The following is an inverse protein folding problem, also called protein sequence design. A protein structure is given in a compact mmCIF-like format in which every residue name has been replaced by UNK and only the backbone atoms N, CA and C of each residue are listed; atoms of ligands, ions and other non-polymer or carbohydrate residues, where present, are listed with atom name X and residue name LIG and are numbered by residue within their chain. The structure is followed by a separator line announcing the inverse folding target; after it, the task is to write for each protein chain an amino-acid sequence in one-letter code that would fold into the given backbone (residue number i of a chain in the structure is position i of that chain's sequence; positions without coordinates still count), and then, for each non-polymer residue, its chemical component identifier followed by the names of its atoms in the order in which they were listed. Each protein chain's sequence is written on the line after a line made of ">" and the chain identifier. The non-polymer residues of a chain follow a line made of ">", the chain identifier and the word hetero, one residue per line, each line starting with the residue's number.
data_IF_769097623651
#
_entry.id   IF_769097623651
#
_cell.length_a   1.000
_cell.length_b   1.000
_cell.length_c   1.000
_cell.angle_alpha   90.00
_cell.angle_beta   90.00
_cell.angle_gamma   90.00
#
_symmetry.space_group_name_H-M   'P 1'
#
loop_
_entity.id
_entity.type
_entity.pdbx_description
1 polymer ?
#
# COMPACT_ATOMS: atom_id res chain seq x y z
N UNK A 1 -25.01 37.26 -63.81
CA UNK A 1 -24.38 38.16 -63.64
C UNK A 1 -24.02 38.58 -62.58
N UNK A 2 -22.60 38.94 -62.03
CA UNK A 2 -22.26 39.79 -61.22
C UNK A 2 -22.50 41.23 -60.58
N UNK A 3 -22.56 41.46 -60.02
CA UNK A 3 -20.87 41.81 -59.27
C UNK A 3 -21.07 42.23 -57.88
N UNK A 4 -19.90 42.16 -57.08
CA UNK A 4 -19.36 42.99 -56.21
C UNK A 4 -19.68 43.04 -54.45
N UNK A 5 -19.02 42.10 -53.87
CA UNK A 5 -17.91 42.83 -52.88
C UNK A 5 -17.37 41.95 -52.07
N UNK A 6 -15.73 41.67 -52.56
CA UNK A 6 -14.75 41.06 -51.50
C UNK A 6 -14.56 42.18 -50.55
N UNK A 7 -13.53 42.18 -49.49
CA UNK A 7 -12.86 42.28 -49.10
C UNK A 7 -12.50 41.27 -47.92
N UNK A 8 -11.47 41.18 -47.46
CA UNK A 8 -10.54 40.44 -46.50
C UNK A 8 -11.09 39.64 -45.56
N UNK A 9 -10.98 38.34 -46.03
CA UNK A 9 -9.95 38.10 -44.95
C UNK A 9 -9.22 35.86 -45.32
N UNK A 10 -8.43 36.03 -46.32
CA UNK A 10 -8.14 34.63 -46.25
C UNK A 10 -6.85 34.42 -47.15
N UNK A 11 -5.37 34.24 -46.07
CA UNK A 11 -4.40 33.46 -46.20
C UNK A 11 -3.31 34.59 -45.07
N UNK A 12 -3.63 33.56 -44.33
CA UNK A 12 -2.04 33.30 -43.85
C UNK A 12 -2.20 31.85 -42.77
N UNK A 13 -2.32 30.97 -43.31
CA UNK A 13 -1.50 29.48 -42.89
C UNK A 13 0.29 30.03 -42.88
N UNK A 14 0.82 29.50 -42.03
CA UNK A 14 2.47 29.54 -41.54
C UNK A 14 2.86 30.50 -41.02
N UNK A 15 2.14 31.07 -39.83
CA UNK A 15 3.83 30.96 -38.67
C UNK A 15 3.08 30.78 -37.18
N UNK A 16 2.89 29.90 -36.89
CA UNK A 16 2.26 29.45 -35.25
C UNK A 16 4.10 29.06 -34.62
N UNK A 17 4.60 30.22 -33.97
CA UNK A 17 6.14 29.69 -33.63
C UNK A 17 6.15 28.50 -32.93
N UNK A 18 7.49 28.14 -32.48
CA UNK A 18 7.02 26.86 -31.76
C UNK A 18 7.00 27.34 -30.55
N UNK A 19 6.80 27.84 -29.92
CA UNK A 19 6.57 28.72 -28.53
C UNK A 19 4.84 28.48 -28.49
N UNK A 20 4.36 27.23 -29.24
CA UNK A 20 3.08 26.87 -28.67
C UNK A 20 3.07 25.45 -28.76
N UNK A 21 4.24 24.63 -29.01
CA UNK A 21 4.15 22.82 -28.88
C UNK A 21 4.62 22.86 -27.66
N UNK A 22 4.86 24.28 -27.14
CA UNK A 22 5.74 24.01 -25.32
C UNK A 22 4.41 24.04 -24.73
N UNK A 23 3.45 24.55 -24.62
CA UNK A 23 2.47 24.44 -23.46
C UNK A 23 1.86 23.64 -22.96
N UNK A 24 1.84 22.64 -23.96
CA UNK A 24 0.52 21.59 -23.52
C UNK A 24 1.90 19.82 -22.99
N UNK A 25 3.01 20.46 -22.53
CA UNK A 25 2.96 19.28 -21.35
C UNK A 25 2.50 19.65 -20.27
N UNK A 26 0.84 19.14 -20.43
CA UNK A 26 0.14 18.71 -19.09
C UNK A 26 1.39 18.16 -18.23
N UNK A 27 1.43 18.62 -17.00
CA UNK A 27 2.29 18.06 -15.56
C UNK A 27 1.09 17.06 -15.53
N UNK A 28 1.32 15.40 -16.17
CA UNK A 28 0.61 14.22 -15.57
C UNK A 28 0.87 14.26 -14.10
N UNK A 29 0.93 15.38 -13.58
CA UNK A 29 1.18 14.90 -11.64
C UNK A 29 -0.31 14.77 -11.23
N UNK A 30 -0.60 13.26 -10.59
CA UNK A 30 -1.81 12.92 -9.50
C UNK A 30 -1.66 13.92 -9.12
N UNK A 31 -3.27 14.74 -8.61
CA UNK A 31 -3.09 15.66 -7.54
C UNK A 31 -2.36 15.89 -6.04
N UNK A 32 -2.44 14.55 -5.92
CA UNK A 32 -2.50 13.97 -4.17
C UNK A 32 -0.84 13.49 -4.09
N UNK A 33 0.23 14.01 -5.21
CA UNK A 33 1.37 13.40 -4.86
C UNK A 33 1.65 15.22 -3.67
N UNK A 34 2.67 14.42 -2.89
CA UNK A 34 3.47 15.73 -1.90
C UNK A 34 4.39 16.43 -2.75
N UNK A 35 4.79 17.26 -3.04
CA UNK A 35 5.07 18.62 -4.52
C UNK A 35 6.76 18.03 -4.14
N UNK A 36 7.08 17.77 -2.82
CA UNK A 36 8.74 17.76 -2.87
C UNK A 36 8.91 16.61 -1.56
N UNK A 37 8.94 15.11 -2.56
CA UNK A 37 8.98 14.29 -1.71
C UNK A 37 10.19 13.93 -0.91
N UNK A 38 11.12 14.65 -0.80
CA UNK A 38 12.76 14.38 0.03
C UNK A 38 12.22 15.02 1.74
N UNK A 39 10.87 16.26 1.61
CA UNK A 39 10.77 16.52 2.72
C UNK A 39 9.89 15.45 3.96
N UNK A 40 9.20 14.49 3.04
CA UNK A 40 8.01 13.40 3.65
C UNK A 40 9.62 12.36 4.14
N UNK A 41 10.37 12.05 3.69
CA UNK A 41 11.95 11.56 3.14
C UNK A 41 12.39 11.81 5.06
N UNK A 42 12.52 13.39 5.06
CA UNK A 42 13.60 13.86 6.22
C UNK A 42 12.57 13.78 7.14
N UNK A 43 11.18 13.81 7.37
CA UNK A 43 10.47 13.64 8.16
C UNK A 43 10.43 12.37 8.66
N UNK A 44 10.33 11.77 8.18
CA UNK A 44 10.88 9.55 8.41
C UNK A 44 12.07 9.58 9.07
N UNK A 45 12.99 9.62 8.48
CA UNK A 45 14.85 10.47 9.13
C UNK A 45 14.75 11.21 10.87
N UNK A 46 13.92 11.96 10.76
CA UNK A 46 13.38 12.76 11.84
C UNK A 46 13.13 12.01 13.01
N UNK A 47 11.82 11.77 12.68
CA UNK A 47 10.72 10.53 13.49
C UNK A 47 11.55 9.43 13.95
N UNK A 48 12.41 8.87 13.40
CA UNK A 48 13.56 7.89 13.36
C UNK A 48 14.24 8.01 14.62
N UNK A 49 14.95 9.08 14.40
CA UNK A 49 16.19 9.71 15.41
C UNK A 49 15.04 10.24 16.81
N UNK A 50 14.24 10.63 16.94
CA UNK A 50 13.66 11.07 18.08
C UNK A 50 13.46 9.60 18.41
N UNK A 51 12.68 8.80 17.87
CA UNK A 51 12.67 7.17 18.89
C UNK A 51 13.68 6.82 19.28
N UNK A 52 14.64 6.73 18.36
CA UNK A 52 16.31 6.08 18.97
C UNK A 52 17.13 6.58 19.94
N UNK A 53 16.99 8.00 19.65
CA UNK A 53 17.02 8.71 21.07
C UNK A 53 16.32 8.72 22.47
N UNK A 54 15.09 8.55 22.25
CA UNK A 54 14.42 8.37 23.18
C UNK A 54 14.78 6.71 24.17
N UNK A 55 14.58 6.01 23.12
CA UNK A 55 15.20 4.83 23.63
C UNK A 55 16.76 4.59 24.45
N UNK A 56 17.36 5.34 23.78
CA UNK A 56 19.15 5.24 24.48
C UNK A 56 19.07 6.08 25.43
N UNK A 57 18.35 7.11 25.76
CA UNK A 57 17.99 7.98 26.96
C UNK A 57 17.49 7.02 28.11
N UNK A 58 16.36 6.49 27.84
CA UNK A 58 16.29 5.56 28.67
C UNK A 58 16.70 4.28 29.63
N UNK A 59 16.95 3.57 28.31
CA UNK A 59 17.94 2.28 28.38
C UNK A 59 18.92 3.15 29.35
N UNK A 60 19.80 4.17 29.17
CA UNK A 60 21.05 4.46 30.42
C UNK A 60 20.14 4.99 31.92
N UNK A 61 18.92 5.16 32.31
CA UNK A 61 18.30 5.44 33.29
C UNK A 61 17.97 4.31 34.03
N UNK A 62 17.15 3.31 33.67
CA UNK A 62 16.80 2.37 34.46
C UNK A 62 17.64 1.03 34.49
N UNK A 63 18.33 0.61 35.81
CA UNK A 63 18.70 -0.50 35.73
C UNK A 63 17.71 -1.40 36.13
N UNK A 64 16.73 -1.35 36.05
CA UNK A 64 15.27 -2.54 35.90
C UNK A 64 14.18 -2.08 35.27
N UNK A 65 13.91 -3.66 33.84
CA UNK A 65 12.59 -3.42 33.14
C UNK A 65 13.14 -2.82 32.17
N UNK A 66 12.35 -3.20 30.96
CA UNK A 66 12.08 -3.11 29.35
C UNK A 66 11.43 -2.10 29.01
N UNK A 67 12.24 -0.74 28.64
CA UNK A 67 11.52 0.36 28.10
C UNK A 67 10.42 -0.20 27.05
N UNK A 68 9.17 0.14 26.70
CA UNK A 68 8.60 0.04 25.89
C UNK A 68 8.86 0.21 24.24
N UNK A 69 9.81 0.61 24.37
CA UNK A 69 10.35 2.15 23.45
C UNK A 69 11.52 1.05 22.40
N UNK A 70 11.12 0.44 20.85
CA UNK A 70 11.58 0.06 20.51
C UNK A 70 12.68 0.40 19.55
N UNK A 71 12.22 2.09 19.45
CA UNK A 71 13.11 2.85 18.69
C UNK A 71 12.33 2.95 17.18
N UNK A 72 11.53 2.19 16.76
CA UNK A 72 10.64 2.27 15.81
C UNK A 72 9.39 3.27 15.88
N UNK A 73 9.06 4.33 15.60
CA UNK A 73 8.33 5.83 15.23
C UNK A 73 6.89 5.02 15.51
N UNK A 74 6.62 4.23 14.66
CA UNK A 74 5.77 3.92 14.23
C UNK A 74 5.01 3.09 15.54
N UNK A 75 5.60 2.25 15.99
CA UNK A 75 4.95 1.12 17.29
C UNK A 75 5.37 1.90 18.44
N UNK A 76 6.45 2.74 18.57
CA UNK A 76 6.58 3.40 20.28
C UNK A 76 5.30 4.61 19.85
N UNK A 77 4.73 5.06 19.29
CA UNK A 77 3.74 5.41 18.93
C UNK A 77 2.64 5.68 19.71
N UNK A 78 2.17 3.94 19.38
CA UNK A 78 0.71 3.38 20.17
C UNK A 78 1.17 2.34 21.03
N UNK A 79 2.05 1.35 20.67
CA UNK A 79 2.41 -0.01 21.32
C UNK A 79 2.61 1.08 23.00
N UNK A 80 3.49 1.58 23.33
CA UNK A 80 3.78 2.42 24.59
C UNK A 80 2.75 2.72 25.06
N UNK A 81 1.48 3.12 24.25
CA UNK A 81 -0.17 3.16 25.14
C UNK A 81 -0.32 2.42 26.58
N UNK A 82 -0.47 1.77 27.62
CA UNK A 82 -1.16 0.78 27.85
C UNK A 82 -2.14 0.67 27.68
N UNK A 83 -3.44 1.42 27.65
CA UNK A 83 -4.86 2.10 27.04
C UNK A 83 -4.90 1.72 25.52
N UNK A 84 -3.96 1.38 24.87
CA UNK A 84 -4.23 1.17 23.45
C UNK A 84 -5.50 0.37 23.09
N UNK A 85 -5.81 -0.77 24.15
CA UNK A 85 -7.14 -1.51 23.62
C UNK A 85 -8.27 -0.85 23.39
N UNK A 86 -8.54 0.41 24.38
CA UNK A 86 -9.61 1.52 24.98
C UNK A 86 -9.23 2.61 23.74
N UNK A 87 -8.00 2.74 23.44
CA UNK A 87 -7.84 3.92 22.19
C UNK A 87 -7.32 2.95 20.73
N UNK A 88 -8.31 1.96 20.23
CA UNK A 88 -7.44 1.87 19.12
C UNK A 88 -7.39 2.52 18.03
N UNK A 89 -8.53 3.63 17.59
CA UNK A 89 -8.30 4.38 16.71
C UNK A 89 -6.69 5.81 16.75
N UNK A 90 -6.60 5.29 17.92
CA UNK A 90 -4.86 6.52 18.14
C UNK A 90 -4.03 5.61 17.19
N UNK A 91 -4.34 4.50 17.26
CA UNK A 91 -3.17 3.85 16.09
C UNK A 91 -2.85 4.75 14.84
N UNK A 92 -4.62 5.06 14.03
CA UNK A 92 -4.33 5.86 12.70
C UNK A 92 -3.26 7.71 12.44
N UNK A 93 -3.14 8.11 14.03
CA UNK A 93 -1.98 9.12 14.46
C UNK A 93 -1.11 8.46 14.12
N UNK A 94 -0.12 7.39 14.23
CA UNK A 94 1.07 6.83 13.85
C UNK A 94 1.64 6.42 13.08
N UNK A 95 1.11 6.99 11.43
CA UNK A 95 1.27 6.54 10.07
C UNK A 95 2.66 7.47 10.01
N UNK A 96 3.32 6.69 9.28
CA UNK A 96 4.66 7.74 8.51
C UNK A 96 4.73 7.47 7.31
N UNK A 97 5.57 8.53 6.85
CA UNK A 97 6.11 8.16 5.48
C UNK A 97 5.37 8.71 4.43
N UNK A 98 4.47 8.38 3.31
CA UNK A 98 3.72 8.71 2.26
C UNK A 98 2.19 8.52 2.32
N UNK A 99 2.18 7.59 3.59
CA UNK A 99 1.19 6.99 3.54
C UNK A 99 0.41 7.78 5.29
N UNK A 100 1.23 8.80 5.78
CA UNK A 100 0.83 9.07 7.28
C UNK A 100 -0.56 9.73 7.49
N UNK A 101 -1.09 10.37 6.14
CA UNK A 101 -2.30 10.40 6.28
C UNK A 101 -3.63 9.86 6.24
N UNK A 102 -3.28 8.40 5.88
CA UNK A 102 -4.49 7.43 6.30
C UNK A 102 -4.91 7.40 7.11
N UNK A 103 -6.31 8.09 7.02
CA UNK A 103 -7.02 7.96 8.56
C UNK A 103 -7.90 6.53 8.21
N UNK A 104 -7.69 5.80 7.67
CA UNK A 104 -8.87 4.63 7.86
C UNK A 104 -10.26 4.37 8.01
N UNK A 105 -10.75 4.36 9.14
CA UNK A 105 -12.11 3.95 9.85
C UNK A 105 -12.26 5.61 11.17
N UNK A 106 -10.92 5.75 11.46
CA UNK A 106 -10.66 6.58 12.58
C UNK A 106 -11.86 8.28 12.44
N UNK A 107 -12.82 7.98 13.34
CA UNK A 107 -13.46 8.67 14.01
C UNK A 107 -15.53 8.32 13.59
N UNK A 108 -14.96 6.68 12.90
CA UNK A 108 -16.48 5.84 12.52
C UNK A 108 -16.38 5.25 13.51
N UNK A 109 -18.20 4.72 13.44
CA UNK A 109 -18.20 3.30 14.32
C UNK A 109 -17.51 2.23 14.44
N UNK A 110 -17.02 1.66 15.78
CA UNK A 110 -16.55 0.02 15.23
C UNK A 110 -17.58 -1.23 14.92
N UNK A 111 -16.63 -1.83 13.93
CA UNK A 111 -18.08 -2.46 13.32
C UNK A 111 -17.23 -4.38 14.07
N UNK A 112 -17.54 -4.94 14.71
CA UNK A 112 -17.13 -6.48 15.08
C UNK A 112 -17.84 -7.26 14.07
N UNK A 113 -16.46 -8.06 13.52
CA UNK A 113 -16.66 -9.46 12.70
C UNK A 113 -17.05 -10.26 13.80
N UNK A 114 -17.99 -11.07 13.51
CA UNK A 114 -18.42 -12.07 14.05
C UNK A 114 -18.86 -13.60 13.58
N UNK A 115 -18.60 -13.33 12.30
CA UNK A 115 -19.20 -14.44 10.89
C UNK A 115 -17.98 -14.74 10.32
N UNK A 116 -17.09 -15.74 10.36
CA UNK A 116 -16.18 -16.07 9.23
C UNK A 116 -16.14 -16.33 7.64
N UNK A 117 -17.70 -16.55 7.22
CA UNK A 117 -18.12 -16.84 6.24
C UNK A 117 -18.06 -15.97 5.07
N UNK A 118 -18.05 -16.63 4.17
CA UNK A 118 -17.78 -16.15 2.58
C UNK A 118 -18.75 -16.08 1.58
N UNK A 119 -20.24 -16.56 1.69
CA UNK A 119 -20.79 -17.03 1.19
C UNK A 119 -21.85 -16.52 -0.13
N UNK A 120 -22.18 -15.34 0.09
CA UNK A 120 -22.52 -14.58 -0.77
C UNK A 120 -21.33 -13.29 -1.32
N UNK A 121 -21.30 -12.85 -2.38
CA UNK A 121 -20.32 -11.56 -2.75
C UNK A 121 -21.46 -10.61 -3.45
N UNK A 122 -22.49 -11.65 -3.66
CA UNK A 122 -23.89 -10.04 -3.73
C UNK A 122 -24.07 -9.61 -2.83
N UNK A 123 -24.61 -10.25 -1.58
CA UNK A 123 -25.57 -10.05 -0.22
C UNK A 123 -24.90 -10.74 0.78
N UNK A 124 -23.05 -10.38 1.33
CA UNK A 124 -22.93 -10.45 2.53
C UNK A 124 -23.88 -10.23 3.77
N UNK A 125 -23.58 -11.14 4.36
CA UNK A 125 -24.38 -11.51 5.74
C UNK A 125 -24.23 -10.10 6.64
N UNK A 126 -24.44 -9.44 7.66
CA UNK A 126 -24.10 -8.67 8.41
C UNK A 126 -23.89 -9.60 9.64
N UNK A 127 -22.24 -9.24 10.07
CA UNK A 127 -21.53 -9.92 10.85
C UNK A 127 -19.94 -10.08 10.24
N UNK A 128 -20.56 -10.72 9.13
CA UNK A 128 -19.17 -10.59 8.28
C UNK A 128 -17.82 -9.74 7.81
N UNK A 129 -16.70 -9.87 7.42
CA UNK A 129 -16.03 -8.82 6.67
C UNK A 129 -16.34 -8.40 5.70
N UNK A 130 -17.06 -9.17 5.02
CA UNK A 130 -17.30 -8.63 3.39
C UNK A 130 -18.34 -7.30 3.61
N UNK A 131 -19.61 -7.62 4.03
CA UNK A 131 -20.64 -7.05 4.65
C UNK A 131 -20.17 -5.66 5.37
N UNK A 132 -19.02 -5.77 6.14
CA UNK A 132 -18.21 -4.47 7.10
C UNK A 132 -17.31 -3.41 5.90
N UNK A 133 -16.64 -4.32 5.03
CA UNK A 133 -15.77 -3.24 4.01
C UNK A 133 -16.10 -2.80 2.84
N UNK A 134 -17.49 -3.14 2.20
CA UNK A 134 -18.34 -2.16 1.86
C UNK A 134 -19.08 -1.07 1.79
N UNK A 135 -19.52 -1.07 3.58
CA UNK A 135 -20.62 0.33 4.35
C UNK A 135 -19.69 1.62 3.19
N UNK A 136 -20.25 2.81 3.36
CA UNK A 136 -20.10 4.05 2.87
C UNK A 136 -19.39 4.76 4.13
N UNK A 137 -20.14 4.38 5.44
CA UNK A 137 -19.74 5.09 6.33
C UNK A 137 -18.59 5.13 6.62
N UNK A 138 -17.62 5.68 7.05
CA UNK A 138 -15.97 5.17 8.10
C UNK A 138 -16.36 4.19 8.77
N UNK A 139 -15.66 3.03 9.14
CA UNK A 139 -15.48 2.01 9.77
C UNK A 139 -14.41 1.54 10.47
N UNK A 140 -14.22 1.46 11.70
CA UNK A 140 -13.16 0.70 12.32
C UNK A 140 -13.07 -0.71 12.84
N UNK A 141 -12.91 -1.66 11.67
CA UNK A 141 -13.54 -2.88 11.73
C UNK A 141 -12.62 -3.92 12.52
N UNK A 142 -13.19 -4.69 13.42
CA UNK A 142 -12.30 -5.79 14.44
C UNK A 142 -12.63 -6.95 14.81
N UNK A 143 -12.44 -8.12 15.09
CA UNK A 143 -12.77 -9.29 14.89
C UNK A 143 -12.94 -9.73 16.43
N UNK A 144 -14.40 -10.28 17.15
CA UNK A 144 -14.49 -11.02 17.98
C UNK A 144 -13.35 -12.31 18.47
N UNK A 145 -13.17 -12.96 17.32
CA UNK A 145 -12.21 -14.40 17.87
C UNK A 145 -11.34 -14.08 16.84
N UNK A 146 -10.55 -15.43 17.28
CA UNK A 146 -9.26 -15.79 15.63
C UNK A 146 -10.29 -16.33 14.65
N UNK A 147 -9.90 -16.08 13.82
CA UNK A 147 -11.02 -16.22 12.17
C UNK A 147 -9.82 -16.52 11.14
N UNK A 148 -10.40 -17.91 10.39
CA UNK A 148 -9.99 -17.99 9.07
C UNK A 148 -11.01 -17.66 7.96
N UNK A 149 -10.77 -16.91 7.19
CA UNK A 149 -11.70 -16.24 6.40
C UNK A 149 -11.67 -16.70 5.08
N UNK A 150 -11.97 -17.65 4.37
CA UNK A 150 -11.47 -18.29 3.16
C UNK A 150 -12.67 -17.53 2.34
N UNK A 151 -11.81 -16.35 1.18
CA UNK A 151 -13.22 -15.72 0.25
C UNK A 151 -13.12 -16.71 -1.10
N UNK A 152 -14.52 -16.18 -1.15
CA UNK A 152 -14.91 -16.91 -2.19
C UNK A 152 -14.73 -16.62 -4.05
N UNK A 153 -14.51 -15.00 -3.50
CA UNK A 153 -13.86 -14.15 -4.71
C UNK A 153 -13.40 -12.61 -3.96
N UNK A 154 -12.66 -11.58 -4.88
CA UNK A 154 -11.97 -10.75 -4.14
C UNK A 154 -13.11 -9.57 -3.50
N UNK A 155 -12.62 -9.59 -2.56
CA UNK A 155 -12.67 -8.76 -1.17
C UNK A 155 -12.47 -7.05 -1.67
N UNK A 156 -13.68 -6.38 -2.11
CA UNK A 156 -13.57 -5.13 -2.45
C UNK A 156 -13.69 -4.23 -1.61
N UNK A 157 -12.75 -3.76 -1.24
CA UNK A 157 -12.75 -2.83 0.09
C UNK A 157 -13.14 -1.30 -0.22
N UNK A 158 -13.97 -0.63 0.57
CA UNK A 158 -14.36 0.93 -0.02
C UNK A 158 -13.69 1.74 0.82
N UNK A 159 -13.46 3.31 0.66
CA UNK A 159 -13.00 4.09 1.78
C UNK A 159 -13.37 4.30 3.06
N UNK A 160 -12.28 4.86 3.92
CA UNK A 160 -12.24 4.85 5.10
C UNK A 160 -12.38 3.46 6.10
N UNK A 161 -11.64 3.05 5.81
CA UNK A 161 -11.85 1.63 6.48
C UNK A 161 -10.28 1.33 7.05
N UNK A 162 -10.89 1.14 8.64
CA UNK A 162 -9.66 0.10 8.87
C UNK A 162 -9.87 -1.11 9.46
N UNK A 163 -9.15 -2.27 8.72
CA UNK A 163 -9.11 -3.82 9.37
C UNK A 163 -8.11 -3.41 10.14
N UNK A 164 -8.52 -4.20 11.43
CA UNK A 164 -7.58 -4.12 12.74
C UNK A 164 -7.73 -5.52 13.30
N UNK A 165 -6.70 -6.17 12.84
CA UNK A 165 -6.55 -7.43 13.63
C UNK A 165 -6.17 -7.74 14.66
N UNK A 166 -5.62 -6.64 16.02
CA UNK A 166 -5.34 -6.45 17.15
C UNK A 166 -6.23 -7.62 17.93
N UNK A 167 -5.43 -8.72 18.60
CA UNK A 167 -6.63 -8.89 20.04
C UNK A 167 -6.94 -10.15 19.23
N UNK A 168 -7.03 -10.75 17.78
CA UNK A 168 -7.16 -11.77 17.64
C UNK A 168 -6.35 -12.12 16.31
N UNK A 169 -6.20 -13.05 16.07
CA UNK A 169 -5.36 -14.32 14.87
C UNK A 169 -6.20 -14.69 13.85
N UNK A 170 -5.93 -13.35 12.83
CA UNK A 170 -7.02 -13.14 11.34
C UNK A 170 -6.52 -13.49 10.15
N UNK A 171 -6.80 -14.49 9.51
CA UNK A 171 -6.02 -15.00 8.32
C UNK A 171 -7.00 -14.91 7.13
N UNK A 172 -6.69 -14.61 6.44
CA UNK A 172 -7.71 -13.61 4.87
C UNK A 172 -7.00 -14.70 4.02
N UNK A 173 -7.76 -15.56 2.90
CA UNK A 173 -7.63 -16.64 2.06
C UNK A 173 -8.24 -16.59 1.04
N UNK A 174 -8.08 -17.72 0.13
CA UNK A 174 -9.19 -18.35 -0.59
C UNK A 174 -8.66 -17.64 -2.02
N UNK A 175 -9.94 -17.02 -2.32
CA UNK A 175 -10.40 -16.58 -3.65
C UNK A 175 -9.62 -14.50 -4.42
N UNK A 176 -9.06 -14.41 -5.06
CA UNK A 176 -9.01 -12.93 -4.97
C UNK A 176 -8.64 -12.32 -3.77
N UNK A 177 -8.27 -12.67 -2.57
CA UNK A 177 -7.66 -11.94 -1.37
C UNK A 177 -9.02 -10.30 -1.68
N UNK A 178 -8.00 -9.25 -1.40
CA UNK A 178 -8.04 -7.84 -0.90
C UNK A 178 -7.74 -7.21 -2.06
N UNK A 179 -8.97 -6.49 -2.55
CA UNK A 179 -8.90 -5.40 -3.61
C UNK A 179 -9.04 -3.89 -2.96
N UNK A 180 -8.18 -3.11 -3.26
CA UNK A 180 -8.56 -1.38 -2.92
C UNK A 180 -8.66 -0.66 -3.89
N UNK A 181 -9.71 -0.70 -5.07
CA UNK A 181 -9.43 -0.34 -5.89
C UNK A 181 -10.26 1.26 -6.51
N UNK A 182 -10.08 2.08 -6.55
CA UNK A 182 -10.01 3.65 -6.79
C UNK A 182 -10.53 3.98 -4.99
N UNK A 183 -9.76 3.98 -4.12
CA UNK A 183 -10.60 4.35 -2.81
C UNK A 183 -9.41 4.95 -2.57
N UNK A 184 -9.92 5.42 -1.00
CA UNK A 184 -9.02 6.45 -0.43
C UNK A 184 -9.57 6.22 1.46
N UNK A 185 -8.01 6.28 2.14
CA UNK A 185 -7.68 6.28 3.32
C UNK A 185 -8.31 4.70 3.85
N UNK A 186 -7.79 3.88 3.46
CA UNK A 186 -7.55 2.61 4.45
C UNK A 186 -6.42 2.27 4.95
N UNK A 187 -6.77 1.37 5.94
CA UNK A 187 -5.65 0.99 6.75
C UNK A 187 -5.85 -0.46 7.52
N UNK A 188 -4.83 -1.14 6.49
CA UNK A 188 -4.72 -2.43 6.99
C UNK A 188 -3.53 -3.09 7.73
N UNK A 189 -4.32 -3.65 9.02
CA UNK A 189 -3.41 -3.66 10.07
C UNK A 189 -3.52 -5.14 11.10
N UNK A 190 -2.33 -5.79 11.18
CA UNK A 190 -1.98 -6.57 12.06
C UNK A 190 -2.97 -8.23 11.80
N UNK A 191 -3.26 -8.03 10.47
CA UNK A 191 -3.88 -9.38 9.72
C UNK A 191 -3.17 -10.58 8.64
N UNK A 192 -3.14 -11.38 8.85
CA UNK A 192 -2.33 -12.93 8.26
C UNK A 192 -3.20 -13.06 6.29
N UNK A 193 -2.29 -12.68 5.56
CA UNK A 193 -2.79 -12.75 4.17
C UNK A 193 -2.19 -13.77 3.35
N UNK A 194 -2.51 -15.25 3.18
CA UNK A 194 -1.91 -16.00 2.59
C UNK A 194 -2.88 -17.14 1.49
N UNK A 195 -1.85 -17.87 0.44
CA UNK A 195 -2.77 -18.41 -0.30
C UNK A 195 -3.78 -17.97 -1.13
N UNK A 196 -3.72 -16.78 -1.40
CA UNK A 196 -4.36 -15.99 -2.61
C UNK A 196 -4.55 -17.10 -3.62
N UNK A 197 -5.53 -17.15 -4.39
CA UNK A 197 -5.20 -17.32 -5.80
C UNK A 197 -6.58 -16.85 -6.64
N UNK A 198 -6.42 -17.05 -8.03
CA UNK A 198 -7.61 -16.48 -8.83
C UNK A 198 -8.69 -16.54 -8.68
N UNK A 199 -9.12 -15.21 -8.88
CA UNK A 199 -10.70 -15.48 -8.87
C UNK A 199 -11.42 -14.24 -9.72
N UNK A 200 -13.12 -14.59 -9.69
CA UNK A 200 -13.81 -13.49 -10.84
C UNK A 200 -14.65 -14.15 -11.80
N UNK A 201 -15.12 -13.83 -13.15
CA UNK A 201 -15.76 -13.92 -13.44
C UNK A 201 -17.46 -14.22 -12.76
N UNK A 202 -17.72 -13.27 -11.96
CA UNK A 202 -18.54 -12.96 -11.28
C UNK A 202 -19.03 -11.25 -10.74
N UNK A 203 -20.21 -11.22 -10.69
CA UNK A 203 -20.74 -10.61 -9.95
C UNK A 203 -20.48 -10.20 -8.72
N UNK A 204 -19.80 -8.95 -8.14
CA UNK A 204 -19.29 -8.60 -6.86
C UNK A 204 -19.61 -7.23 -6.34
N UNK A 205 -20.37 -7.29 -5.22
CA UNK A 205 -20.77 -6.05 -4.61
C UNK A 205 -19.30 -5.12 -3.62
N UNK A 206 -19.48 -3.94 -4.33
CA UNK A 206 -18.20 -2.59 -4.06
C UNK A 206 -18.79 -1.91 -3.11
N UNK A 207 -20.11 -2.03 -2.84
CA UNK A 207 -20.50 -1.04 -1.75
C UNK A 207 -22.31 -1.35 -1.51
N UNK A 208 -23.17 -0.60 -0.49
CA UNK A 208 -24.29 -1.08 -0.36
C UNK A 208 -25.07 -0.94 -2.07
N UNK A 209 -25.11 0.14 -2.26
CA UNK A 209 -25.64 0.45 -3.64
C UNK A 209 -25.16 -0.16 -5.21
N UNK A 210 -24.27 -0.79 -4.75
CA UNK A 210 -23.16 -1.41 -6.10
C UNK A 210 -23.13 -2.88 -6.24
N UNK A 211 -23.40 -3.04 -7.50
CA UNK A 211 -22.75 -4.88 -7.57
C UNK A 211 -22.39 -4.48 -9.42
N UNK A 212 -21.36 -5.38 -9.12
CA UNK A 212 -20.35 -4.78 -10.54
C UNK A 212 -19.90 -6.57 -10.96
N UNK A 213 -19.61 -7.10 -12.09
CA UNK A 213 -19.27 -7.74 -12.71
C UNK A 213 -17.64 -7.48 -13.06
N UNK A 214 -16.97 -8.61 -12.13
CA UNK A 214 -15.65 -8.42 -12.32
C UNK A 214 -15.23 -9.89 -13.39
N UNK A 215 -13.93 -9.09 -14.13
CA UNK A 215 -13.09 -10.04 -14.61
C UNK A 215 -11.92 -10.82 -14.13
N UNK A 216 -11.15 -11.90 -14.44
CA UNK A 216 -10.13 -12.45 -13.88
C UNK A 216 -9.44 -11.72 -12.90
N UNK A 217 -9.16 -12.11 -11.82
CA UNK A 217 -8.00 -11.04 -10.80
C UNK A 217 -6.29 -12.34 -10.93
N UNK A 218 -5.53 -11.92 -10.75
CA UNK A 218 -4.35 -12.41 -10.87
C UNK A 218 -4.07 -13.31 -9.47
N UNK A 219 -4.53 -12.94 -8.42
CA UNK A 219 -4.61 -14.01 -7.34
C UNK A 219 -3.58 -13.15 -6.42
N UNK A 220 -3.20 -11.55 -6.26
CA UNK A 220 -3.12 -10.89 -5.64
C UNK A 220 -2.54 -11.20 -3.68
N UNK A 221 -2.43 -10.70 -2.86
CA UNK A 221 -2.41 -10.49 -1.79
C UNK A 221 -3.35 -9.31 -0.94
N UNK A 222 -3.05 -8.16 -1.79
CA UNK A 222 -3.33 -7.31 -1.79
C UNK A 222 -3.00 -6.49 -2.78
N UNK A 223 -4.35 -6.13 -3.47
CA UNK A 223 -4.27 -5.11 -4.95
C UNK A 223 -4.20 -4.03 -5.08
N UNK A 224 -3.60 -2.51 -4.93
CA UNK A 224 -4.00 -1.19 -5.19
C UNK A 224 -4.20 -0.81 -6.25
N UNK A 225 -5.34 -0.47 -6.59
CA UNK A 225 -5.47 0.07 -8.04
C UNK A 225 -6.14 1.27 -8.09
N UNK A 226 -5.58 2.47 -8.45
CA UNK A 226 -6.05 3.79 -8.88
C UNK A 226 -6.42 4.22 -7.26
N UNK A 227 -5.46 3.98 -5.90
CA UNK A 227 -5.63 4.41 -4.62
C UNK A 227 -4.66 5.32 -4.47
N UNK A 228 -5.47 5.89 -2.81
CA UNK A 228 -4.81 6.55 -2.35
C UNK A 228 -4.68 6.83 -0.69
N UNK A 229 -3.92 7.19 0.17
CA UNK A 229 -3.73 7.08 1.52
C UNK A 229 -3.87 6.02 1.80
N UNK A 230 -2.67 5.19 1.67
CA UNK A 230 -3.38 3.60 2.08
C UNK A 230 -2.29 2.90 3.10
N UNK A 231 -2.38 2.34 4.29
CA UNK A 231 -1.00 2.11 5.17
C UNK A 231 -1.69 0.73 5.04
N UNK A 232 -0.64 -0.02 5.18
CA UNK A 232 -0.69 -1.71 5.70
C UNK A 232 0.27 -1.58 6.60
N UNK A 233 0.27 -2.62 7.50
CA UNK A 233 1.21 -2.22 8.97
C UNK A 233 0.46 -3.67 9.64
N UNK A 234 2.04 -3.68 10.11
CA UNK A 234 2.16 -5.46 10.88
C UNK A 234 1.20 -6.75 10.29
N UNK A 235 1.45 -6.80 9.34
CA UNK A 235 0.53 -7.72 8.32
C UNK A 235 1.42 -9.14 8.04
N UNK A 236 0.94 -9.88 8.07
CA UNK A 236 2.26 -10.95 7.18
C UNK A 236 1.66 -11.43 6.17
N UNK A 237 2.23 -11.74 5.20
CA UNK A 237 2.13 -11.65 3.98
C UNK A 237 2.87 -13.22 2.87
N UNK A 238 2.45 -13.97 2.65
CA UNK A 238 2.83 -15.36 2.48
C UNK A 238 2.44 -16.01 1.09
N UNK A 239 2.91 -17.12 0.34
CA UNK A 239 2.09 -17.55 -0.59
C UNK A 239 0.61 -17.53 -1.45
N UNK A 240 1.29 -16.16 -1.80
CA UNK A 240 -0.42 -15.97 -3.00
C UNK A 240 0.01 -16.44 -4.58
N UNK A 241 -0.83 -16.10 -5.19
CA UNK A 241 -0.29 -16.71 -6.52
C UNK A 241 0.47 -15.68 -7.58
N UNK A 242 0.05 -14.29 -7.30
CA UNK A 242 0.86 -13.28 -8.18
C UNK A 242 1.93 -12.48 -7.45
N UNK A 243 1.26 -11.24 -7.26
CA UNK A 243 1.56 -10.40 -6.03
C UNK A 243 1.88 -10.89 -4.40
N UNK A 244 2.49 -10.06 -3.76
CA UNK A 244 2.13 -10.29 -2.12
C UNK A 244 1.20 -8.94 -2.12
N UNK A 245 1.94 -7.86 -2.52
CA UNK A 245 1.35 -6.61 -2.40
C UNK A 245 1.40 -5.75 -4.40
N UNK A 246 0.10 -5.21 -4.41
CA UNK A 246 0.64 -4.65 -5.76
C UNK A 246 -0.06 -3.34 -5.57
N UNK A 247 0.54 -2.14 -6.12
CA UNK A 247 0.11 -0.81 -6.33
C UNK A 247 0.34 -0.29 -8.02
N UNK A 248 -0.71 -0.29 -8.39
CA UNK A 248 -0.80 -0.15 -10.02
C UNK A 248 -1.85 1.03 -9.85
N UNK A 249 -1.59 1.72 -11.41
CA UNK A 249 -3.03 2.75 -11.95
C UNK A 249 -2.89 4.01 -11.39
N UNK A 250 -2.07 4.60 -10.83
CA UNK A 250 -1.31 5.52 -10.15
C UNK A 250 -2.05 5.84 -9.06
N UNK A 251 -1.65 4.65 -7.74
CA UNK A 251 -1.51 4.78 -6.79
C UNK A 251 -0.93 5.67 -6.41
N UNK A 252 -1.17 6.23 -5.02
CA UNK A 252 -0.08 7.05 -4.22
C UNK A 252 -0.31 7.16 -2.99
N UNK A 253 0.71 7.93 -1.95
CA UNK A 253 0.04 8.43 -1.10
C UNK A 253 -0.21 6.62 -0.17
N UNK A 254 1.37 6.36 -0.03
CA UNK A 254 1.56 4.74 0.57
C UNK A 254 2.03 4.57 1.64
N UNK A 255 2.15 3.66 2.58
CA UNK A 255 2.94 3.63 3.74
C UNK A 255 2.72 1.09 3.47
N UNK A 256 4.10 1.00 3.71
CA UNK A 256 3.68 0.12 3.47
C UNK A 256 5.06 -0.43 5.27
N UNK A 257 4.41 -0.88 5.79
CA UNK A 257 5.35 -1.04 7.49
C UNK A 257 4.93 -1.99 8.35
N UNK A 258 6.18 -2.19 9.00
CA UNK A 258 6.54 -3.24 10.07
C UNK A 258 5.98 -5.27 9.65
N UNK A 259 5.75 -5.22 8.24
CA UNK A 259 5.31 -6.27 7.66
C UNK A 259 6.10 -7.37 7.73
N UNK A 260 5.52 -8.96 7.84
CA UNK A 260 6.48 -9.83 7.34
C UNK A 260 6.12 -10.49 5.99
N UNK A 261 7.03 -10.78 5.51
CA UNK A 261 6.90 -11.32 3.99
C UNK A 261 8.20 -12.59 4.14
N UNK A 262 7.29 -13.60 3.97
CA UNK A 262 7.99 -15.00 3.37
C UNK A 262 7.55 -15.66 2.25
N UNK A 263 8.25 -16.58 1.98
CA UNK A 263 7.73 -18.17 0.73
C UNK A 263 6.60 -17.84 -0.04
N UNK A 264 7.42 -16.87 -0.80
CA UNK A 264 6.78 -16.09 -2.07
C UNK A 264 7.70 -15.75 -3.33
N UNK A 265 7.82 -15.73 -4.66
CA UNK A 265 8.54 -15.07 -6.17
C UNK A 265 8.71 -13.64 -5.67
N UNK A 266 7.33 -13.53 -6.60
CA UNK A 266 6.95 -11.98 -6.84
C UNK A 266 6.46 -11.21 -5.49
N UNK A 267 6.96 -10.76 -4.77
CA UNK A 267 6.76 -9.92 -3.46
C UNK A 267 5.85 -8.76 -3.58
N UNK A 268 6.68 -7.65 -4.06
CA UNK A 268 5.95 -6.36 -4.20
C UNK A 268 6.04 -5.64 -5.64
N UNK A 269 5.42 -5.72 -6.07
CA UNK A 269 5.13 -4.61 -7.78
C UNK A 269 4.79 -2.85 -7.68
N UNK A 270 5.23 -1.90 -7.80
CA UNK A 270 5.20 -0.94 -7.57
C UNK A 270 5.26 -0.30 -8.87
N UNK A 271 3.74 -0.28 -9.94
CA UNK A 271 4.07 0.25 -11.40
C UNK A 271 3.98 -0.68 -12.23
N UNK A 272 2.83 -1.19 -12.85
CA UNK A 272 2.90 -2.07 -13.87
C UNK A 272 3.25 -2.07 -15.11
N UNK A 273 3.60 -1.20 -15.85
CA UNK A 273 3.34 -0.66 -17.45
C UNK A 273 4.61 0.37 -17.65
N UNK A 274 6.06 0.05 -18.02
CA UNK A 274 7.07 0.91 -18.67
C UNK A 274 6.82 2.53 -19.05
N UNK A 275 5.24 1.97 -19.70
CA UNK A 275 4.45 3.04 -20.45
C UNK A 275 3.57 4.10 -19.96
N UNK A 276 3.27 3.56 -18.83
CA UNK A 276 1.97 3.93 -17.96
C UNK A 276 2.28 5.48 -17.44
N UNK A 277 2.42 6.37 -17.77
CA UNK A 277 2.92 7.88 -17.18
C UNK A 277 2.36 8.96 -15.80
N UNK A 278 0.91 7.78 -15.43
CA UNK A 278 0.40 8.52 -14.43
C UNK A 278 1.43 7.75 -13.03
N UNK A 279 1.95 6.26 -12.98
CA UNK A 279 2.97 5.99 -12.18
C UNK A 279 4.01 7.23 -12.13
N UNK A 280 4.58 8.32 -12.66
CA UNK A 280 5.20 9.25 -12.04
C UNK A 280 5.01 9.72 -11.15
N UNK A 281 3.26 9.62 -10.95
CA UNK A 281 3.37 10.01 -9.29
C UNK A 281 2.75 9.68 -8.62
N UNK A 282 3.46 7.89 -8.42
CA UNK A 282 3.04 7.17 -7.51
C UNK A 282 4.37 7.73 -6.31
N UNK A 283 3.79 7.60 -5.12
CA UNK A 283 4.76 7.75 -3.68
C UNK A 283 4.59 6.75 -2.95
N UNK A 284 5.87 5.81 -2.17
CA UNK A 284 5.42 4.92 -1.45
C UNK A 284 6.92 5.03 -0.29
N UNK A 285 6.27 4.48 0.68
CA UNK A 285 7.00 4.27 1.90
C UNK A 285 7.22 3.27 2.00
N UNK A 286 8.31 2.47 2.17
CA UNK A 286 8.19 0.97 2.80
C UNK A 286 9.60 0.54 3.72
N UNK A 287 8.87 0.59 5.08
CA UNK A 287 9.80 0.57 6.22
C UNK A 287 9.45 0.22 7.50
N UNK A 288 10.36 -0.60 7.96
CA UNK A 288 10.91 -1.59 9.70
C UNK A 288 10.00 -3.17 9.08
N UNK A 289 9.88 -3.46 7.65
CA UNK A 289 9.30 -4.96 6.96
C UNK A 289 10.49 -5.48 7.50
N UNK A 290 10.12 -6.91 7.43
CA UNK A 290 11.09 -8.17 7.79
C UNK A 290 10.39 -8.67 5.93
N UNK A 291 11.17 -8.58 5.36
CA UNK A 291 11.63 -9.51 3.85
C UNK A 291 12.52 -11.05 4.49
N UNK A 292 11.52 -11.60 4.83
CA UNK A 292 12.06 -13.21 5.66
C UNK A 292 12.50 -13.93 4.16
N UNK A 293 12.52 -15.38 5.06
CA UNK A 293 12.61 -16.59 3.82
C UNK A 293 11.65 -17.03 3.07
N UNK A 294 12.42 -17.81 2.52
CA UNK A 294 11.91 -18.15 0.97
C UNK A 294 11.36 -16.98 -0.25
N UNK A 295 11.87 -15.73 -0.21
CA UNK A 295 11.74 -14.78 -0.57
C UNK A 295 12.71 -14.81 -2.26
N UNK A 296 11.94 -14.74 -3.36
CA UNK A 296 12.92 -14.70 -4.73
C UNK A 296 13.09 -13.48 -5.27
N UNK A 297 12.00 -12.60 -5.11
CA UNK A 297 12.66 -10.70 -5.90
C UNK A 297 11.35 -9.86 -5.73
N UNK A 298 11.29 -8.66 -6.03
CA UNK A 298 10.68 -7.68 -5.88
C UNK A 298 10.47 -7.17 -4.74
N UNK A 299 11.15 -6.80 -3.86
CA UNK A 299 11.27 -6.31 -2.69
C UNK A 299 11.80 -4.83 -2.39
N UNK A 300 11.23 -3.70 -3.15
CA UNK A 300 10.19 -3.93 -3.99
C UNK A 300 10.99 -4.20 -5.66
N UNK A 301 9.83 -4.28 -6.55
CA UNK A 301 10.23 -3.97 -7.95
C UNK A 301 9.12 -2.69 -8.32
N UNK A 302 10.23 -1.25 -8.90
CA UNK A 302 9.61 -0.34 -8.96
C UNK A 302 9.34 0.19 -10.46
N UNK A 303 8.43 1.00 -10.89
CA UNK A 303 8.85 2.05 -12.36
C UNK A 303 8.03 3.27 -11.78
N UNK A 304 8.75 3.72 -12.39
CA UNK A 304 8.71 5.26 -12.51
C UNK A 304 8.33 5.82 -10.87
N UNK A 305 7.80 6.70 -10.27
CA UNK A 305 7.69 6.94 -8.88
C UNK A 305 8.63 7.70 -8.20
N UNK A 306 8.27 7.70 -6.67
CA UNK A 306 9.14 8.10 -5.80
C UNK A 306 9.01 7.13 -4.32
N UNK A 307 9.95 6.17 -4.51
CA UNK A 307 10.07 4.99 -3.62
C UNK A 307 10.80 5.23 -2.59
N UNK A 308 10.53 5.61 -1.13
CA UNK A 308 11.15 5.28 -0.29
C UNK A 308 11.59 4.17 0.89
N UNK A 309 12.71 3.24 0.70
CA UNK A 309 12.97 2.08 1.18
C UNK A 309 14.08 2.14 2.91
N UNK A 310 13.14 2.21 3.82
CA UNK A 310 14.01 2.46 5.04
C UNK A 310 13.80 1.57 6.09
N UNK A 311 15.21 1.13 7.09
CA UNK A 311 15.23 0.42 7.77
C UNK A 311 14.73 -0.88 7.68
N UNK A 312 14.33 -1.62 6.80
CA UNK A 312 13.69 -2.91 6.29
C UNK A 312 15.09 -3.89 6.72
N UNK A 313 14.74 -5.12 6.84
CA UNK A 313 15.71 -6.20 7.31
C UNK A 313 15.22 -6.80 5.92
N UNK A 314 16.44 -7.60 4.95
CA UNK A 314 16.42 -8.41 3.87
C UNK A 314 17.33 -9.61 4.07
N UNK A 315 16.54 -10.93 4.15
CA UNK A 315 17.01 -12.36 4.31
C UNK A 315 17.12 -13.02 3.11
N UNK A 316 18.63 -13.27 2.31
CA UNK A 316 18.64 -14.39 1.42
C UNK A 316 17.45 -14.67 0.59
N UNK A 317 17.36 -13.45 -0.30
CA UNK A 317 16.94 -13.06 -1.61
C UNK A 317 17.26 -14.26 -2.61
N UNK A 318 16.73 -14.71 -2.90
CA UNK A 318 17.15 -15.43 -4.37
C UNK A 318 17.59 -15.25 -6.09
N UNK A 319 17.16 -13.84 -6.47
CA UNK A 319 17.23 -13.63 -7.19
C UNK A 319 17.68 -12.20 -7.08
N UNK A 320 16.70 -10.90 -6.61
CA UNK A 320 17.45 -9.50 -6.02
C UNK A 320 16.32 -9.39 -5.39
N UNK A 321 17.17 -8.05 -4.04
CA UNK A 321 16.20 -7.50 -3.20
C UNK A 321 15.62 -6.48 -3.93
N UNK A 322 16.16 -5.47 -4.36
CA UNK A 322 15.18 -4.34 -5.00
C UNK A 322 15.74 -3.69 -6.31
N UNK A 323 14.51 -3.79 -7.23
CA UNK A 323 14.47 -3.84 -8.95
C UNK A 323 13.67 -2.71 -9.29
N UNK A 324 13.90 -2.02 -10.56
CA UNK A 324 13.11 -1.06 -10.96
C UNK A 324 13.37 -1.08 -12.65
N UNK A 325 12.42 -0.81 -13.49
CA UNK A 325 12.25 -0.17 -14.95
C UNK A 325 11.67 1.04 -15.21
N UNK A 326 11.67 1.62 -16.72
CA UNK A 326 11.24 3.26 -16.61
C UNK A 326 11.57 4.13 -15.66
N UNK A 327 13.18 4.22 -15.54
CA UNK A 327 13.00 5.36 -14.17
C UNK A 327 12.24 5.70 -12.72
N UNK A 328 12.22 5.00 -12.07
CA UNK A 328 12.03 4.81 -11.31
C UNK A 328 12.99 5.88 -9.71
N UNK A 329 12.53 6.77 -9.14
CA UNK A 329 13.75 7.02 -7.78
C UNK A 329 13.62 6.28 -6.55
N UNK A 330 14.72 5.64 -6.33
CA UNK A 330 14.32 4.70 -5.36
C UNK A 330 15.46 4.95 -4.32
N UNK A 331 15.38 5.71 -3.39
CA UNK A 331 15.89 6.13 -1.59
C UNK A 331 15.77 5.45 -0.61
N UNK A 332 17.06 4.51 -0.90
CA UNK A 332 17.73 3.12 -0.08
C UNK A 332 18.24 3.89 1.29
N UNK A 333 17.48 3.90 2.40
CA UNK A 333 18.35 4.70 3.96
C UNK A 333 18.04 3.11 4.91
N UNK A 334 19.04 3.18 5.90
CA UNK A 334 19.30 2.29 7.03
C UNK A 334 18.74 0.94 7.06
N UNK A 335 18.74 0.52 5.51
CA UNK A 335 18.06 -0.88 5.41
C UNK A 335 19.22 -2.10 5.48
N UNK A 336 19.10 -3.50 6.48
CA UNK A 336 20.06 -4.59 6.49
C UNK A 336 19.73 -5.43 5.39
N UNK A 337 21.07 -5.97 4.86
CA UNK A 337 20.67 -6.94 3.83
C UNK A 337 21.92 -7.80 4.21
N UNK A 338 21.53 -9.35 4.23
CA UNK A 338 22.10 -10.41 4.59
C UNK A 338 21.78 -11.25 2.98
N UNK A 339 22.61 -11.44 1.98
CA UNK A 339 22.71 -12.06 1.23
C UNK A 339 22.80 -13.29 1.17
N UNK A 340 22.19 -14.00 -0.04
CA UNK A 340 21.94 -15.80 -0.47
C UNK A 340 23.65 -16.35 -0.59
N UNK A 341 23.86 -17.52 -0.08
CA UNK A 341 24.70 -18.08 -0.16
C UNK A 341 25.84 -17.69 -1.67
N UNK A 342 24.77 -18.24 -2.31
CA UNK A 342 24.84 -18.15 -4.40
C UNK A 342 25.32 -16.54 -4.38
N UNK A 343 26.38 -16.60 -5.12
CA UNK A 343 27.62 -15.31 -5.59
C UNK A 343 26.66 -15.06 -6.88
N UNK A 344 26.13 -15.53 -7.53
CA UNK A 344 24.98 -15.04 -8.35
C UNK A 344 23.78 -13.96 -8.02
N UNK A 345 23.43 -14.27 -7.13
CA UNK A 345 22.81 -13.40 -5.94
C UNK A 345 23.03 -12.15 -5.19
N UNK A 346 24.17 -11.93 -5.14
CA UNK A 346 24.39 -11.34 -4.26
C UNK A 346 24.09 -9.90 -4.72
N UNK A 347 23.85 -9.13 -5.67
CA UNK A 347 23.21 -8.37 -6.31
C UNK A 347 22.27 -7.73 -5.65
N UNK A 348 22.09 -6.73 -4.63
CA UNK A 348 21.08 -6.29 -4.26
C UNK A 348 19.70 -5.88 -4.91
N UNK A 349 20.69 -4.59 -6.16
CA UNK A 349 19.94 -3.86 -6.85
C UNK A 349 19.78 -4.56 -8.10
N UNK A 350 18.81 -4.45 -9.30
CA UNK A 350 18.32 -5.10 -9.91
C UNK A 350 17.94 -3.99 -11.34
N UNK A 351 18.73 -3.37 -12.36
CA UNK A 351 18.16 -2.39 -13.52
C UNK A 351 17.56 -3.43 -14.71
N UNK A 352 16.14 -3.24 -14.50
CA UNK A 352 16.06 -3.81 -15.91
C UNK A 352 15.86 -3.07 -17.45
N UNK A 353 16.13 -3.30 -18.43
CA UNK A 353 16.26 -2.59 -19.45
C UNK A 353 14.23 -2.25 -19.67
#
# INVERSE_FOLDING_TARGET
>A
MLPNTCILLLCLLCSLSPLIRATLNLNLTLPHQHPNPEVVVDEVQRRLNVSILRRQVLSVQENDGSSCLTGNPVDDCWRCDPNWQNNRQRLADCGIGFGQDAMGGKGGEFYVVTDSSDEDPVNPAPGTLRYAVIQTQPLWITFSTNMLIKLKYELIVNSFKTIDGRGANVHITGRGCMTLQYVSNVIIHGVHVHHCVPSGNADIRSSPTHVGWRGKSDGDGISIFGSRKIWIDHCSLSYCRDGLIDAIMGSTGITISNNYFSHHDEVMLLGHDDKYLPDSGMQVTIAFNHFGEGLVQRMPRCRRGYIHVVNNDFTQWEMYAIGGSANPTINSQGNRYTAPGDINAKEVKKKKK
#
